data_IF_903908195949
#
_entry.id   IF_903908195949
#
_cell.length_a   1.000
_cell.length_b   1.000
_cell.length_c   1.000
_cell.angle_alpha   90.00
_cell.angle_beta   90.00
_cell.angle_gamma   90.00
#
_symmetry.space_group_name_H-M   'P 1'
#
loop_
_entity.id
_entity.type
_entity.pdbx_description
1 polymer ?
#
# COMPACT_ATOMS: atom_id res chain seq x y z
N UNK A 1 52.02 -2.88 -0.69
CA UNK A 1 52.70 -4.17 -0.95
C UNK A 1 51.01 -5.03 -0.93
N UNK A 2 50.76 -5.98 -1.66
CA UNK A 2 49.55 -7.01 -1.70
C UNK A 2 49.82 -8.26 -1.11
N UNK A 3 49.04 -9.04 0.09
CA UNK A 3 48.96 -9.70 1.12
C UNK A 3 48.31 -11.38 0.25
N UNK A 4 49.33 -11.99 -0.15
CA UNK A 4 49.23 -13.46 -0.84
C UNK A 4 47.99 -14.18 -0.02
N UNK A 5 48.00 -14.10 1.24
CA UNK A 5 47.39 -15.01 1.90
C UNK A 5 46.24 -14.51 1.90
N UNK A 6 45.67 -13.40 1.29
CA UNK A 6 44.20 -12.69 1.20
C UNK A 6 43.84 -12.68 -0.33
N UNK A 7 44.35 -13.25 -1.08
CA UNK A 7 44.16 -13.44 -2.27
C UNK A 7 43.05 -14.54 -3.06
N UNK A 8 42.44 -15.43 -2.47
CA UNK A 8 41.58 -15.84 -2.32
C UNK A 8 40.89 -15.34 -1.97
N UNK A 9 40.16 -14.70 -1.00
CA UNK A 9 38.84 -14.30 -0.52
C UNK A 9 38.86 -12.89 -1.14
N UNK A 10 40.14 -11.93 -1.22
CA UNK A 10 39.45 -11.17 -2.49
C UNK A 10 39.12 -11.36 -3.39
N UNK A 11 39.45 -12.49 -4.23
CA UNK A 11 38.74 -13.55 -5.35
C UNK A 11 36.97 -13.21 -5.25
N UNK A 12 36.95 -14.11 -4.13
CA UNK A 12 35.87 -14.65 -3.82
C UNK A 12 34.57 -13.76 -3.86
N UNK A 13 35.02 -12.34 -2.71
CA UNK A 13 34.60 -10.94 -2.67
C UNK A 13 34.44 -10.38 -4.10
N UNK A 14 35.19 -10.39 -4.81
CA UNK A 14 35.22 -9.88 -6.53
C UNK A 14 34.03 -10.66 -7.07
N UNK A 15 34.17 -11.80 -7.27
CA UNK A 15 32.59 -12.42 -7.79
C UNK A 15 31.99 -11.93 -7.39
N UNK A 16 31.27 -12.36 -5.91
CA UNK A 16 30.09 -11.57 -5.29
C UNK A 16 29.82 -10.21 -5.50
N UNK A 17 30.56 -9.45 -5.19
CA UNK A 17 30.71 -7.96 -5.48
C UNK A 17 30.25 -7.85 -6.99
N UNK A 18 30.60 -8.92 -8.37
CA UNK A 18 30.41 -8.23 -9.90
C UNK A 18 28.75 -9.12 -9.87
N UNK A 19 28.23 -10.11 -8.98
CA UNK A 19 26.76 -10.49 -9.31
C UNK A 19 26.22 -9.31 -8.34
N UNK A 20 26.46 -8.89 -7.25
CA UNK A 20 25.70 -7.41 -6.69
C UNK A 20 25.87 -6.13 -7.87
N UNK A 21 26.42 -6.55 -9.17
CA UNK A 21 26.27 -5.38 -10.07
C UNK A 21 27.88 -3.86 -9.71
N UNK A 22 28.83 -4.67 -8.73
CA UNK A 22 29.56 -4.11 -8.63
C UNK A 22 31.19 -4.09 -9.77
N UNK A 23 31.50 -3.51 -10.37
CA UNK A 23 32.52 -3.89 -11.33
C UNK A 23 33.81 -3.85 -10.89
N UNK A 24 35.21 -4.04 -10.82
CA UNK A 24 36.53 -4.19 -10.07
C UNK A 24 37.43 -4.78 -11.15
N UNK A 25 38.30 -3.52 -12.16
CA UNK A 25 39.12 -4.62 -12.77
C UNK A 25 39.98 -5.47 -12.28
N UNK A 26 40.46 -5.05 -10.98
CA UNK A 26 41.10 -5.83 -9.88
C UNK A 26 40.73 -5.38 -8.54
N UNK A 27 40.77 -6.50 -8.11
CA UNK A 27 40.53 -6.63 -6.24
C UNK A 27 41.63 -6.98 -5.00
N UNK A 28 42.77 -5.57 -4.47
CA UNK A 28 43.78 -6.15 -3.56
C UNK A 28 43.24 -5.82 -2.70
N UNK A 29 44.31 -6.91 -1.40
CA UNK A 29 43.96 -6.23 0.11
C UNK A 29 45.31 -5.51 -0.10
N UNK A 30 45.29 -4.05 1.24
CA UNK A 30 46.79 -3.36 0.81
C UNK A 30 46.59 -2.68 2.58
N UNK A 31 47.93 -1.96 2.41
CA UNK A 31 48.17 -1.19 4.05
C UNK A 31 47.52 0.26 4.29
N UNK A 32 46.90 0.79 4.02
CA UNK A 32 46.52 2.26 5.21
C UNK A 32 46.98 2.88 5.95
N UNK A 33 47.52 3.94 5.92
CA UNK A 33 47.82 4.84 6.82
C UNK A 33 46.58 5.55 7.95
N UNK A 34 46.05 5.03 8.97
CA UNK A 34 44.87 5.82 9.58
C UNK A 34 45.69 6.71 10.35
N UNK A 35 46.04 8.00 11.14
CA UNK A 35 46.76 9.11 11.94
C UNK A 35 46.52 8.15 12.93
N UNK A 36 45.72 7.94 13.58
CA UNK A 36 45.22 7.15 14.87
C UNK A 36 45.37 5.96 15.01
N UNK A 37 46.81 5.15 15.94
CA UNK A 37 47.49 4.10 15.92
C UNK A 37 46.74 3.11 17.15
N UNK A 38 45.12 3.35 17.37
CA UNK A 38 44.61 2.92 18.11
C UNK A 38 43.38 2.06 17.88
N UNK A 39 42.98 2.21 16.46
CA UNK A 39 42.05 0.98 15.80
C UNK A 39 42.80 -0.06 15.18
N UNK A 40 42.82 -1.33 15.36
CA UNK A 40 43.07 -2.09 14.82
C UNK A 40 43.08 -3.04 13.50
N UNK A 41 42.95 -2.20 12.53
CA UNK A 41 42.90 -3.11 11.24
C UNK A 41 43.51 -1.88 9.87
N UNK A 42 44.87 -2.08 9.51
CA UNK A 42 45.41 -1.51 8.60
C UNK A 42 45.31 -1.73 6.93
N UNK A 43 44.90 -3.13 7.18
CA UNK A 43 44.64 -4.12 6.18
C UNK A 43 43.10 -3.25 5.41
N UNK A 44 43.03 -2.90 4.38
CA UNK A 44 41.98 -2.50 3.49
C UNK A 44 41.84 -3.36 2.20
N UNK A 45 40.36 -3.18 1.61
CA UNK A 45 40.58 -3.36 0.15
C UNK A 45 40.51 -2.47 -0.95
N UNK A 46 41.56 -2.37 -1.56
CA UNK A 46 41.90 -1.46 -3.32
C UNK A 46 41.11 -2.43 -4.11
N UNK A 47 41.09 -1.51 -5.25
CA UNK A 47 40.43 -1.63 -6.53
C UNK A 47 41.95 -1.56 -7.55
N UNK A 48 41.52 -1.97 -8.69
CA UNK A 48 42.83 -2.20 -9.61
C UNK A 48 43.59 -0.69 -9.96
N UNK A 49 43.17 0.36 -9.51
CA UNK A 49 43.71 1.79 -9.94
C UNK A 49 44.45 1.85 -8.01
N UNK A 50 44.50 0.81 -7.22
CA UNK A 50 44.92 0.73 -5.92
C UNK A 50 43.90 2.46 -4.99
N UNK A 51 42.76 2.74 -5.48
CA UNK A 51 41.78 3.31 -4.60
C UNK A 51 41.58 2.59 -3.76
N UNK A 52 41.54 2.83 -2.33
CA UNK A 52 40.71 2.54 -1.39
C UNK A 52 39.39 2.42 -1.83
N UNK A 53 38.32 0.93 -1.46
CA UNK A 53 37.08 1.12 -1.43
C UNK A 53 36.09 1.95 -0.32
N UNK A 54 36.75 2.17 0.53
CA UNK A 54 36.49 3.33 1.94
C UNK A 54 36.23 4.66 1.05
N UNK A 55 36.62 4.91 0.05
CA UNK A 55 36.25 6.06 -0.55
C UNK A 55 34.93 5.77 -2.04
N UNK A 56 34.73 4.72 -1.80
CA UNK A 56 33.48 4.57 -2.27
C UNK A 56 31.97 5.46 -2.13
N UNK A 57 31.44 5.86 -3.18
CA UNK A 57 29.85 6.01 -2.63
C UNK A 57 28.97 5.16 -2.02
N UNK A 58 28.30 5.51 -1.09
CA UNK A 58 28.12 4.59 0.22
C UNK A 58 27.36 3.77 -0.55
N UNK A 59 26.70 3.57 -1.49
CA UNK A 59 25.77 2.38 -2.33
C UNK A 59 26.87 1.15 -2.62
N UNK A 60 27.59 1.82 -2.62
CA UNK A 60 28.94 0.75 -3.48
C UNK A 60 29.89 0.16 -2.16
N UNK A 61 29.72 1.21 -1.67
CA UNK A 61 30.54 0.39 0.05
C UNK A 61 29.10 -0.44 1.03
N UNK A 62 27.94 -0.09 0.58
CA UNK A 62 26.95 -0.96 0.93
C UNK A 62 27.08 -2.43 0.53
N UNK A 63 26.78 -2.27 -0.65
CA UNK A 63 26.82 -3.85 -1.66
C UNK A 63 28.34 -4.49 -1.30
N UNK A 64 29.33 -4.08 -1.34
CA UNK A 64 30.79 -4.47 -1.03
C UNK A 64 30.62 -5.00 0.53
N UNK A 65 30.02 -4.45 1.05
CA UNK A 65 29.72 -5.04 2.63
C UNK A 65 29.03 -6.20 2.86
N UNK A 66 27.63 -6.45 2.00
CA UNK A 66 26.87 -7.55 1.84
C UNK A 66 27.72 -8.64 0.67
N UNK A 67 28.37 -7.81 0.04
CA UNK A 67 29.30 -9.41 -0.99
C UNK A 67 30.52 -10.43 0.42
N UNK A 68 30.49 -9.17 0.96
CA UNK A 68 31.64 -9.77 2.11
C UNK A 68 30.97 -10.96 3.25
N UNK A 69 29.68 -9.70 3.86
CA UNK A 69 28.98 -10.81 4.47
C UNK A 69 28.44 -11.98 3.81
N UNK A 70 27.94 -12.03 2.66
CA UNK A 70 27.70 -13.20 2.22
C UNK A 70 28.94 -14.51 1.58
N UNK A 71 30.01 -13.90 1.36
CA UNK A 71 30.66 -14.77 1.09
C UNK A 71 31.79 -15.49 2.27
N UNK A 72 31.37 -14.78 3.80
CA UNK A 72 31.22 -15.97 5.15
C UNK A 72 29.97 -16.10 5.61
N UNK A 73 28.99 -15.79 4.84
CA UNK A 73 27.48 -16.84 5.18
C UNK A 73 27.77 -18.20 4.82
N UNK A 74 28.32 -18.59 3.84
CA UNK A 74 28.56 -19.97 2.90
C UNK A 74 29.21 -20.63 4.06
N UNK A 75 29.91 -20.11 4.94
CA UNK A 75 30.51 -20.93 5.85
C UNK A 75 29.48 -21.37 7.59
N UNK A 76 28.16 -21.12 7.37
CA UNK A 76 27.35 -21.33 8.26
C UNK A 76 27.38 -20.52 9.23
N UNK A 77 27.25 -19.10 9.31
CA UNK A 77 27.32 -18.19 10.38
C UNK A 77 25.95 -17.56 10.58
N UNK A 78 26.20 -17.20 11.53
CA UNK A 78 24.52 -15.42 11.43
C UNK A 78 25.00 -14.76 11.03
N UNK A 79 24.34 -13.86 9.96
CA UNK A 79 24.56 -12.72 9.51
C UNK A 79 22.99 -11.23 10.22
N UNK A 80 23.37 -10.55 10.61
CA UNK A 80 22.55 -9.27 10.95
C UNK A 80 22.63 -8.16 10.17
N UNK A 81 21.77 -7.39 9.13
CA UNK A 81 21.26 -6.85 8.55
C UNK A 81 20.81 -5.79 9.21
N UNK A 82 21.16 -4.64 9.51
CA UNK A 82 20.11 -3.40 9.65
C UNK A 82 20.21 -2.63 8.64
N UNK A 83 18.70 -2.23 8.23
CA UNK A 83 18.23 -1.58 7.15
C UNK A 83 18.58 -1.62 5.55
N UNK A 84 18.45 -2.59 5.29
CA UNK A 84 19.06 -3.06 4.32
C UNK A 84 19.23 -1.89 3.16
N UNK A 85 17.81 -1.88 3.06
CA UNK A 85 17.74 -0.68 2.12
C UNK A 85 19.19 0.85 1.55
N UNK A 86 19.41 0.89 3.24
CA UNK A 86 20.08 2.27 3.06
C UNK A 86 21.38 2.59 2.52
N UNK A 87 21.04 3.49 0.49
CA UNK A 87 21.88 3.96 0.22
C UNK A 87 21.82 3.00 -1.20
N UNK A 88 20.83 2.38 -1.43
CA UNK A 88 20.57 1.18 -2.66
C UNK A 88 19.14 1.67 -3.34
N UNK A 89 18.92 1.75 -4.28
CA UNK A 89 18.03 1.89 -5.71
C UNK A 89 17.20 0.53 -5.36
N UNK A 90 15.88 0.30 -5.41
CA UNK A 90 14.62 0.10 -5.31
C UNK A 90 15.19 -1.98 -5.69
N UNK A 91 15.88 -1.32 -7.27
CA UNK A 91 16.17 -3.30 -8.11
C UNK A 91 17.37 -3.92 -7.35
N UNK A 92 18.18 -2.86 -6.82
CA UNK A 92 19.24 -3.29 -6.04
C UNK A 92 18.70 -4.17 -5.06
N UNK A 93 17.87 -3.67 -4.07
CA UNK A 93 17.24 -4.11 -2.61
C UNK A 93 16.88 -5.32 -3.15
N UNK A 94 15.89 -5.45 -3.89
CA UNK A 94 14.81 -6.89 -4.46
C UNK A 94 16.19 -7.68 -4.93
N UNK A 95 17.64 -7.26 -5.69
CA UNK A 95 18.59 -8.34 -6.11
C UNK A 95 19.05 -8.72 -5.25
N UNK A 96 19.01 -8.23 -3.94
CA UNK A 96 19.79 -8.25 -3.17
C UNK A 96 18.84 -9.63 -1.77
N UNK A 97 18.22 -9.09 -1.45
CA UNK A 97 17.10 -10.34 -0.89
C UNK A 97 16.99 -11.50 -1.55
N UNK A 98 17.05 -10.88 -2.70
CA UNK A 98 16.69 -12.69 -3.60
C UNK A 98 17.51 -13.45 -3.67
N UNK A 99 19.05 -12.90 -3.68
CA UNK A 99 20.44 -13.65 -3.60
C UNK A 99 20.49 -14.07 -1.70
N UNK A 100 19.93 -13.23 -0.76
CA UNK A 100 20.13 -13.21 0.17
C UNK A 100 19.42 -14.60 1.16
N UNK A 101 18.01 -14.94 0.21
CA UNK A 101 16.93 -16.01 0.57
C UNK A 101 17.02 -17.36 -0.19
N UNK A 102 18.56 -17.08 -1.14
CA UNK A 102 18.94 -18.42 -1.84
C UNK A 102 20.05 -19.32 -0.83
N UNK A 103 20.82 -18.20 0.31
CA UNK A 103 21.62 -18.54 1.08
C UNK A 103 20.75 -20.01 1.80
N UNK A 104 21.90 -21.25 1.62
CA UNK A 104 21.20 -22.22 2.14
C UNK A 104 21.54 -22.70 3.63
N UNK A 105 22.74 -22.03 3.89
CA UNK A 105 24.30 -22.43 4.82
C UNK A 105 24.15 -21.23 5.61
N UNK A 106 23.51 -21.16 6.93
CA UNK A 106 23.23 -20.29 8.22
C UNK A 106 22.15 -19.85 8.16
N UNK A 107 21.94 -18.29 8.65
CA UNK A 107 21.00 -17.54 9.14
C UNK A 107 21.17 -15.91 9.17
N UNK A 108 20.10 -15.65 8.67
CA UNK A 108 20.21 -14.06 7.73
C UNK A 108 19.02 -13.46 8.35
N UNK A 109 18.80 -12.61 9.38
CA UNK A 109 18.34 -11.30 9.93
C UNK A 109 18.53 -9.83 9.35
N UNK A 110 17.44 -9.57 8.82
CA UNK A 110 17.24 -8.35 8.48
C UNK A 110 16.06 -7.46 8.91
N UNK A 111 16.51 -6.01 9.25
CA UNK A 111 15.57 -4.87 9.58
C UNK A 111 15.44 -4.06 8.38
N UNK A 112 13.95 -3.74 8.40
CA UNK A 112 13.91 -3.04 6.94
C UNK A 112 12.18 -2.18 7.28
N UNK A 113 12.52 -1.22 6.45
CA UNK A 113 10.90 0.13 6.52
C UNK A 113 11.15 0.16 4.83
N UNK A 114 11.46 -0.48 4.18
CA UNK A 114 11.72 -1.06 2.73
C UNK A 114 10.40 -1.77 2.35
N UNK A 115 9.34 -1.38 1.11
CA UNK A 115 8.81 -2.00 1.01
C UNK A 115 8.78 -2.60 0.24
N UNK A 116 10.07 -2.43 -0.36
CA UNK A 116 11.20 -3.40 -1.80
C UNK A 116 11.33 -4.70 -0.96
N UNK A 117 11.89 -4.54 0.02
CA UNK A 117 12.02 -6.18 1.04
C UNK A 117 11.25 -6.69 1.16
N UNK A 118 9.82 -5.72 1.38
CA UNK A 118 8.73 -7.04 1.66
C UNK A 118 8.04 -7.40 0.88
N UNK A 119 7.97 -6.60 -0.62
CA UNK A 119 7.23 -7.37 -1.59
C UNK A 119 8.28 -8.38 -2.37
N UNK A 120 9.71 -8.17 -2.38
CA UNK A 120 10.33 -9.63 -2.79
C UNK A 120 10.45 -10.47 -1.71
N UNK A 121 10.12 -10.49 -0.35
CA UNK A 121 10.29 -11.03 0.47
C UNK A 121 9.11 -12.36 0.32
N UNK A 122 9.24 -13.84 0.98
CA UNK A 122 8.24 -14.58 1.31
C UNK A 122 7.58 -14.42 2.79
N UNK A 123 5.98 -14.32 2.48
CA UNK A 123 5.35 -13.66 3.60
C UNK A 123 6.21 -14.80 4.63
N UNK A 124 5.97 -15.98 4.86
CA UNK A 124 6.41 -16.40 5.96
C UNK A 124 8.00 -16.20 6.61
N UNK A 125 9.27 -15.67 5.86
CA UNK A 125 10.12 -14.88 5.96
C UNK A 125 10.03 -13.45 7.07
N UNK A 126 8.97 -13.14 7.01
CA UNK A 126 8.33 -11.42 7.32
C UNK A 126 7.99 -11.95 8.58
N UNK A 127 8.51 -10.80 9.55
CA UNK A 127 7.93 -10.37 10.94
C UNK A 127 8.01 -9.61 11.00
N UNK A 128 6.64 -9.20 12.07
CA UNK A 128 6.40 -7.80 12.08
C UNK A 128 6.53 -7.48 14.14
N UNK A 129 7.46 -6.66 14.38
CA UNK A 129 7.40 -6.11 15.54
C UNK A 129 6.69 -5.06 15.81
N UNK A 130 5.88 -4.99 17.46
CA UNK A 130 4.64 -3.97 17.17
C UNK A 130 5.48 -3.04 18.64
N UNK A 131 4.95 -2.07 18.58
CA UNK A 131 5.71 -1.63 20.28
C UNK A 131 4.57 -1.94 20.96
N UNK A 132 5.32 -2.54 22.27
CA UNK A 132 5.31 -2.49 23.49
C UNK A 132 4.54 -4.67 23.43
N UNK A 133 5.00 -4.70 22.29
CA UNK A 133 4.64 -6.51 21.98
C UNK A 133 6.12 -7.28 22.43
N UNK A 134 5.94 -8.39 23.09
CA UNK A 134 7.05 -8.85 23.41
C UNK A 134 7.29 -10.07 22.45
N UNK A 135 6.65 -10.38 21.81
CA UNK A 135 6.59 -11.44 20.80
C UNK A 135 6.68 -10.62 19.20
N UNK A 136 7.12 -11.59 17.97
CA UNK A 136 7.26 -11.55 16.30
C UNK A 136 5.68 -11.54 16.23
N UNK A 137 5.04 -11.33 15.36
CA UNK A 137 3.76 -11.61 14.27
C UNK A 137 4.70 -12.02 13.07
N UNK A 138 4.69 -13.02 12.57
CA UNK A 138 5.38 -13.75 11.42
C UNK A 138 3.78 -13.56 10.32
N UNK A 139 4.06 -13.77 9.38
CA UNK A 139 2.79 -13.57 8.17
C UNK A 139 2.92 -15.02 7.62
N UNK A 140 1.47 -15.21 7.54
CA UNK A 140 1.30 -16.03 6.71
C UNK A 140 1.09 -16.39 5.18
N UNK A 141 1.54 -17.03 4.85
CA UNK A 141 1.44 -17.12 3.06
C UNK A 141 0.07 -16.27 2.10
N UNK A 142 -1.15 -17.02 2.72
CA UNK A 142 -2.17 -16.57 2.54
C UNK A 142 -1.96 -14.69 2.33
N UNK A 143 -1.70 -14.54 2.96
CA UNK A 143 -0.90 -12.79 2.75
C UNK A 143 -0.17 -12.47 1.90
N UNK A 144 0.84 -13.19 1.27
CA UNK A 144 1.34 -12.70 0.23
C UNK A 144 1.03 -12.12 -1.35
N UNK A 145 -0.17 -12.07 -1.44
CA UNK A 145 -0.63 -11.44 -2.24
C UNK A 145 -1.23 -10.16 -1.69
N UNK A 146 -1.51 -9.68 -0.32
CA UNK A 146 -1.38 -8.12 0.30
C UNK A 146 -0.23 -7.61 0.38
N UNK A 147 1.26 -8.45 0.43
CA UNK A 147 1.97 -8.03 0.91
C UNK A 147 2.98 -7.49 -0.43
N UNK A 148 2.60 -7.92 -1.60
CA UNK A 148 3.37 -7.78 -2.51
C UNK A 148 2.25 -6.60 -3.39
N UNK A 149 1.35 -6.84 -3.55
CA UNK A 149 -0.11 -5.17 -3.82
C UNK A 149 0.32 -3.96 -3.11
N UNK A 150 -0.12 -4.09 -2.09
CA UNK A 150 0.29 -2.95 -0.89
C UNK A 150 0.85 -3.24 0.61
N UNK A 151 2.24 -3.46 0.35
CA UNK A 151 3.05 -3.45 1.78
C UNK A 151 3.09 -2.36 2.55
N UNK A 152 2.55 -1.02 2.38
CA UNK A 152 2.40 0.05 2.63
C UNK A 152 1.36 -0.19 4.32
N UNK A 153 0.55 -1.06 4.24
CA UNK A 153 -0.32 -1.63 5.22
C UNK A 153 -0.07 -2.28 6.46
N UNK A 154 1.42 -2.23 6.05
CA UNK A 154 2.41 -2.89 7.41
C UNK A 154 3.00 -2.54 7.91
N UNK A 155 2.99 -0.90 7.39
CA UNK A 155 3.75 0.10 8.19
C UNK A 155 3.17 1.05 8.39
N UNK A 156 1.49 1.40 8.59
CA UNK A 156 1.02 1.75 9.18
C UNK A 156 0.76 1.01 10.82
N UNK A 157 -0.32 1.69 11.58
CA UNK A 157 -0.64 1.65 12.67
C UNK A 157 -1.98 1.30 12.35
N UNK A 158 -2.84 2.07 11.50
CA UNK A 158 -4.28 1.79 11.39
C UNK A 158 -4.22 1.75 9.67
N UNK A 159 -5.43 1.16 9.56
CA UNK A 159 -5.34 0.69 8.06
C UNK A 159 -7.29 0.77 7.67
N UNK A 160 -7.49 1.62 6.44
CA UNK A 160 -8.84 1.49 5.49
C UNK A 160 -8.43 0.94 4.61
N UNK A 161 -9.43 -0.16 4.74
CA UNK A 161 -9.58 -1.41 3.72
C UNK A 161 -10.80 -0.62 2.66
N UNK A 162 -10.05 -0.27 1.51
CA UNK A 162 -11.33 -0.46 0.55
C UNK A 162 -11.61 -1.35 0.05
N UNK A 163 -12.77 -1.91 -0.63
CA UNK A 163 -13.38 -2.95 -1.42
C UNK A 163 -12.37 -2.18 -3.07
N UNK A 164 -12.67 -1.36 -3.26
CA UNK A 164 -11.86 -1.53 -5.03
C UNK A 164 -11.28 0.00 -5.12
N UNK A 165 -10.69 0.63 -6.06
CA UNK A 165 -10.00 1.44 -6.70
C UNK A 165 -11.17 2.62 -6.26
N UNK A 166 -12.71 2.94 -6.64
CA UNK A 166 -13.43 4.14 -6.70
C UNK A 166 -13.66 4.59 -5.07
N UNK A 167 -13.66 3.69 -3.86
CA UNK A 167 -13.66 3.60 -2.70
C UNK A 167 -12.24 4.26 -1.83
N UNK A 168 -11.79 3.39 -2.69
CA UNK A 168 -9.75 4.27 -2.04
C UNK A 168 -9.83 5.39 -2.90
N UNK A 169 -10.52 5.69 -3.70
CA UNK A 169 -10.46 7.84 -4.36
C UNK A 169 -11.30 8.34 -3.37
N UNK A 170 -12.15 7.77 -3.00
CA UNK A 170 -13.11 8.60 -2.20
C UNK A 170 -12.31 8.93 -0.92
N UNK A 171 -11.44 7.85 -0.49
CA UNK A 171 -10.80 7.99 0.84
C UNK A 171 -9.57 8.80 0.33
N UNK A 172 -9.07 8.95 -0.71
CA UNK A 172 -8.13 10.69 -1.13
C UNK A 172 -8.29 11.64 -1.22
N UNK A 173 -9.69 11.69 -1.71
CA UNK A 173 -10.67 12.94 -1.27
C UNK A 173 -11.16 13.51 -0.15
N UNK A 174 -11.13 12.68 1.00
CA UNK A 174 -10.88 12.51 2.05
C UNK A 174 -9.72 13.25 2.95
N UNK A 175 -8.93 12.67 2.35
CA UNK A 175 -7.52 13.27 3.22
C UNK A 175 -7.21 14.74 2.60
N UNK A 176 -7.37 14.95 1.83
CA UNK A 176 -7.26 16.16 0.75
C UNK A 176 -8.06 17.46 1.39
N UNK A 177 -9.52 16.65 1.29
CA UNK A 177 -10.51 17.59 2.45
C UNK A 177 -9.88 18.14 3.79
N UNK A 178 -9.78 17.09 4.49
CA UNK A 178 -8.97 17.40 6.04
C UNK A 178 -7.77 18.17 5.75
N UNK A 179 -6.73 17.81 4.73
CA UNK A 179 -6.03 18.94 4.76
C UNK A 179 -6.26 20.02 4.13
N UNK A 180 -7.34 20.52 3.45
CA UNK A 180 -7.64 22.02 3.25
C UNK A 180 -8.37 22.71 4.21
N UNK A 181 -9.27 21.64 5.06
CA UNK A 181 -9.57 22.55 6.14
C UNK A 181 -8.16 22.44 7.38
N UNK A 182 -6.93 22.39 7.32
CA UNK A 182 -5.90 22.44 8.06
C UNK A 182 -5.80 21.63 9.06
N UNK A 183 -6.46 20.18 9.19
CA UNK A 183 -6.28 19.39 9.74
C UNK A 183 -4.91 18.23 9.33
N UNK A 184 -4.79 17.13 9.96
CA UNK A 184 -3.71 16.08 10.09
C UNK A 184 -4.24 15.52 8.65
N UNK A 185 -3.65 15.01 7.22
CA UNK A 185 -4.07 13.98 6.63
C UNK A 185 -3.69 12.42 7.29
N UNK A 186 -4.01 11.90 6.62
CA UNK A 186 -3.79 10.60 6.90
C UNK A 186 -2.22 9.78 7.26
N UNK A 187 -1.30 9.95 6.24
CA UNK A 187 -0.21 9.86 6.28
C UNK A 187 0.13 10.09 8.26
N UNK A 188 0.39 11.38 8.33
CA UNK A 188 0.57 12.52 9.65
C UNK A 188 0.11 11.44 11.14
N UNK A 189 -1.12 10.61 10.28
CA UNK A 189 -1.77 10.11 11.25
C UNK A 189 -1.78 8.19 11.36
N UNK A 190 -0.16 7.70 10.88
CA UNK A 190 0.41 6.52 11.06
C UNK A 190 -1.08 5.70 10.08
N UNK A 191 -2.48 6.04 8.77
CA UNK A 191 -3.48 5.46 8.52
C UNK A 191 -2.84 5.08 6.87
N UNK A 192 -2.77 3.90 6.66
CA UNK A 192 -2.43 3.64 5.44
C UNK A 192 -4.12 3.09 4.62
N UNK A 193 -4.17 2.92 3.21
CA UNK A 193 -5.55 2.93 2.80
C UNK A 193 -4.78 1.69 1.72
N UNK A 194 -5.95 0.93 1.11
CA UNK A 194 -5.68 -0.42 0.67
C UNK A 194 -6.64 -0.37 -0.26
N UNK A 195 -6.17 -0.72 -1.43
CA UNK A 195 -7.55 -1.40 -2.55
C UNK A 195 -7.10 -2.67 -2.34
N UNK A 196 -7.79 -3.13 -2.08
CA UNK A 196 -8.09 -4.89 -2.19
C UNK A 196 -8.79 -5.49 -2.97
N UNK A 197 -8.86 -4.95 -4.40
CA UNK A 197 -9.11 -5.65 -5.81
C UNK A 197 -10.26 -6.32 -5.88
N UNK A 198 -11.22 -5.65 -5.42
CA UNK A 198 -12.49 -6.67 -5.01
C UNK A 198 -12.80 -8.09 -4.58
N UNK A 199 -13.78 -8.73 -4.58
CA UNK A 199 -14.06 -10.05 -3.92
C UNK A 199 -14.46 -10.00 -2.19
N UNK A 200 -13.85 -10.72 -1.60
CA UNK A 200 -13.65 -11.15 -0.21
C UNK A 200 -13.22 -10.83 0.28
N UNK A 201 -11.47 -9.88 -0.27
CA UNK A 201 -10.11 -9.83 0.09
C UNK A 201 -10.16 -9.32 1.09
N UNK A 202 -11.31 -7.61 1.18
CA UNK A 202 -11.06 -6.68 2.31
C UNK A 202 -11.70 -7.29 3.77
N UNK A 203 -12.36 -7.83 3.52
CA UNK A 203 -12.94 -8.77 5.07
C UNK A 203 -11.91 -9.96 5.63
N UNK A 204 -11.12 -10.68 4.23
CA UNK A 204 -10.32 -11.66 5.05
C UNK A 204 -8.80 -10.82 5.46
N UNK A 205 -8.84 -9.66 4.96
CA UNK A 205 -7.58 -8.56 5.46
C UNK A 205 -7.81 -8.17 6.61
N UNK A 206 -9.08 -7.46 6.87
CA UNK A 206 -9.25 -6.91 8.04
C UNK A 206 -9.39 -7.99 9.20
N UNK A 207 -10.04 -8.94 9.27
CA UNK A 207 -9.85 -9.83 10.51
C UNK A 207 -8.32 -10.38 10.17
N UNK A 208 -7.66 -10.23 9.69
CA UNK A 208 -6.14 -10.81 10.21
C UNK A 208 -5.51 -10.08 10.78
N UNK A 209 -5.71 -8.34 9.99
CA UNK A 209 -4.95 -7.10 10.44
C UNK A 209 -5.60 -6.94 12.09
N UNK A 210 -7.16 -6.74 12.23
CA UNK A 210 -7.55 -7.18 13.65
C UNK A 210 -6.90 -8.17 14.28
N UNK A 211 -6.54 -9.34 14.05
CA UNK A 211 -6.01 -10.59 15.10
C UNK A 211 -5.23 -10.21 15.35
N UNK A 212 -4.21 -9.46 14.89
CA UNK A 212 -2.72 -8.73 15.26
C UNK A 212 -2.43 -7.79 15.58
N UNK A 213 -3.79 -7.07 15.87
CA UNK A 213 -4.14 -6.18 16.94
C UNK A 213 -3.99 -4.69 16.18
N UNK A 214 -3.82 -4.79 15.01
CA UNK A 214 -4.36 -2.97 13.76
C UNK A 214 -4.95 -2.76 14.06
N UNK A 215 -5.65 -1.37 14.31
CA UNK A 215 -6.92 -0.61 13.88
C UNK A 215 -7.02 -0.85 12.74
N UNK A 216 -8.34 -1.20 12.14
CA UNK A 216 -8.78 -1.94 11.01
C UNK A 216 -10.84 -1.24 10.62
N UNK A 217 -10.88 -0.08 9.62
CA UNK A 217 -11.97 -0.30 9.08
C UNK A 217 -11.92 -0.58 7.90
N UNK A 218 -13.03 -0.95 7.39
CA UNK A 218 -13.49 -1.23 5.98
C UNK A 218 -14.51 -0.51 5.17
N UNK A 219 -14.24 -0.01 3.99
CA UNK A 219 -15.09 0.99 3.32
C UNK A 219 -15.49 -0.14 1.94
N UNK A 220 -16.89 -0.44 2.01
CA UNK A 220 -16.96 -1.32 1.04
C UNK A 220 -18.80 -1.27 0.80
N UNK A 221 -18.93 -1.96 -0.21
CA UNK A 221 -21.04 -1.92 -0.49
C UNK A 221 -21.01 -3.51 -0.08
N UNK A 222 -22.82 -3.55 -0.43
CA UNK A 222 -23.29 -4.60 0.49
C UNK A 222 -23.77 -5.75 -0.55
N UNK A 223 -23.56 -5.62 -2.09
CA UNK A 223 -24.01 -5.87 -3.23
C UNK A 223 -23.90 -7.47 -3.75
N UNK A 224 -22.93 -8.23 -2.95
CA UNK A 224 -22.24 -9.23 -3.50
C UNK A 224 -22.87 -10.00 -2.00
N UNK A 225 -23.67 -11.11 -2.61
CA UNK A 225 -24.13 -12.10 -1.79
C UNK A 225 -23.17 -13.38 -1.48
N UNK A 226 -22.33 -13.63 -2.44
CA UNK A 226 -21.21 -14.63 -2.56
C UNK A 226 -20.27 -14.72 -1.11
N UNK A 227 -20.02 -13.16 -1.05
CA UNK A 227 -19.66 -12.77 0.71
C UNK A 227 -19.75 -12.54 2.00
N UNK A 228 -20.88 -13.01 1.98
CA UNK A 228 -22.11 -13.24 3.22
C UNK A 228 -21.06 -13.72 4.18
N UNK A 229 -20.31 -15.02 4.04
CA UNK A 229 -19.48 -15.42 5.03
C UNK A 229 -18.72 -14.83 5.72
N UNK A 230 -17.77 -14.50 4.68
CA UNK A 230 -16.52 -13.37 5.03
C UNK A 230 -17.69 -12.43 5.65
N UNK A 231 -18.63 -11.51 5.51
CA UNK A 231 -18.79 -10.18 6.17
C UNK A 231 -19.50 -10.75 7.53
N UNK A 232 -20.17 -11.83 7.90
CA UNK A 232 -20.30 -12.69 8.89
C UNK A 232 -19.01 -12.95 10.16
N UNK A 233 -18.29 -13.55 9.44
CA UNK A 233 -16.84 -13.57 9.93
C UNK A 233 -16.04 -12.32 10.57
N UNK A 234 -16.30 -11.30 9.51
CA UNK A 234 -15.41 -9.70 10.42
C UNK A 234 -16.74 -9.61 11.12
N UNK A 235 -17.96 -9.15 11.08
CA UNK A 235 -18.81 -8.98 12.26
C UNK A 235 -18.02 -9.86 13.61
N UNK A 236 -18.23 -11.37 13.58
CA UNK A 236 -17.50 -11.69 14.43
C UNK A 236 -16.67 -11.13 15.11
N UNK A 237 -15.44 -10.93 14.51
CA UNK A 237 -14.00 -10.72 14.35
C UNK A 237 -14.06 -8.92 15.06
N UNK A 238 -15.32 -8.42 14.87
CA UNK A 238 -15.45 -7.32 15.31
C UNK A 238 -14.88 -6.32 14.66
N UNK A 239 -14.39 -5.98 13.57
CA UNK A 239 -14.14 -5.17 12.28
C UNK A 239 -14.91 -3.82 12.17
N UNK A 240 -14.61 -3.07 12.40
CA UNK A 240 -15.12 -2.05 12.10
C UNK A 240 -16.04 -1.78 10.34
N UNK A 241 -16.99 -1.41 9.82
CA UNK A 241 -17.17 -1.39 8.31
C UNK A 241 -18.34 -0.21 8.46
N UNK A 242 -17.83 0.69 7.34
CA UNK A 242 -18.43 1.57 7.00
C UNK A 242 -19.03 0.72 5.55
N UNK A 243 -20.41 0.14 5.58
CA UNK A 243 -21.06 -0.55 4.70
C UNK A 243 -22.14 0.10 3.85
N UNK A 244 -22.60 -0.11 2.83
CA UNK A 244 -23.75 0.01 2.25
C UNK A 244 -24.93 -0.15 2.68
N UNK A 245 -26.29 0.29 2.26
CA UNK A 245 -27.44 -0.81 2.73
C UNK A 245 -27.49 -2.38 1.67
N UNK A 246 -28.03 -3.40 2.58
CA UNK A 246 -27.94 -4.55 1.75
C UNK A 246 -28.72 -4.77 0.99
N UNK A 247 -27.84 -5.28 -0.31
CA UNK A 247 -28.04 -5.34 -1.57
C UNK A 247 -27.54 -4.19 -2.72
N UNK A 248 -27.35 -2.91 -2.24
CA UNK A 248 -26.60 -1.70 -2.90
C UNK A 248 -25.08 -1.89 -2.97
N UNK A 249 -24.92 -1.65 -4.36
CA UNK A 249 -23.62 -1.14 -4.80
C UNK A 249 -23.32 0.25 -4.46
N UNK A 250 -21.87 0.82 -3.79
CA UNK A 250 -21.72 1.76 -3.74
C UNK A 250 -22.01 2.97 -4.45
N UNK A 251 -22.21 3.20 -6.32
CA UNK A 251 -23.28 3.69 -7.20
C UNK A 251 -24.16 4.06 -6.78
N UNK A 252 -25.19 2.82 -6.53
CA UNK A 252 -26.78 2.79 -6.04
C UNK A 252 -27.11 3.53 -4.57
N UNK A 253 -25.78 3.27 -3.73
CA UNK A 253 -25.77 3.55 -2.68
C UNK A 253 -25.57 5.88 -2.46
N UNK A 254 -24.74 5.48 -3.21
CA UNK A 254 -25.00 7.65 -3.76
C UNK A 254 -26.25 7.98 -4.22
N UNK A 255 -26.48 7.50 -5.61
CA UNK A 255 -27.75 7.65 -6.08
C UNK A 255 -29.01 7.45 -5.24
N UNK A 256 -28.82 6.50 -4.11
CA UNK A 256 -30.14 6.75 -3.31
C UNK A 256 -30.27 7.55 -2.03
N UNK A 257 -29.08 8.64 -1.88
CA UNK A 257 -29.09 9.23 -0.06
C UNK A 257 -28.53 10.48 -0.90
N UNK A 258 -27.66 11.16 -1.73
CA UNK A 258 -27.36 12.33 -1.81
C UNK A 258 -28.72 12.88 -2.56
N UNK A 259 -29.05 14.14 -2.34
CA UNK A 259 -29.82 15.50 -2.46
C UNK A 259 -29.91 15.30 -4.30
N UNK A 260 -30.82 16.27 -4.62
CA UNK A 260 -31.03 16.26 -5.70
C UNK A 260 -29.94 17.10 -6.77
N UNK A 261 -29.73 18.06 -5.84
CA UNK A 261 -28.61 18.61 -6.96
C UNK A 261 -27.03 17.97 -7.25
N UNK A 262 -26.35 17.13 -5.87
CA UNK A 262 -25.83 15.89 -6.03
C UNK A 262 -25.95 15.38 -7.10
N UNK A 263 -27.35 14.91 -7.41
CA UNK A 263 -27.16 13.70 -8.54
C UNK A 263 -27.19 14.23 -10.10
N UNK A 264 -27.72 15.59 -9.98
CA UNK A 264 -27.08 16.17 -11.44
C UNK A 264 -25.76 16.56 -11.49
N UNK A 265 -25.07 16.97 -10.42
CA UNK A 265 -23.59 16.55 -10.30
C UNK A 265 -23.19 15.62 -10.47
N UNK A 266 -23.19 14.46 -9.92
CA UNK A 266 -22.96 13.33 -10.64
C UNK A 266 -22.80 12.85 -11.88
N UNK A 267 -24.53 12.91 -12.24
CA UNK A 267 -24.55 12.28 -14.09
C UNK A 267 -24.01 13.39 -14.81
N UNK A 268 -23.53 14.58 -14.77
CA UNK A 268 -22.61 15.71 -15.29
C UNK A 268 -20.76 15.13 -15.06
N UNK A 269 -20.76 14.62 -13.73
CA UNK A 269 -19.03 13.96 -13.69
C UNK A 269 -19.40 12.77 -14.79
N UNK A 270 -20.80 11.53 -14.99
CA UNK A 270 -20.90 10.38 -15.83
C UNK A 270 -20.59 10.80 -16.97
N UNK A 271 -21.20 12.24 -16.97
CA UNK A 271 -20.76 12.52 -18.38
C UNK A 271 -19.43 12.53 -19.17
N UNK A 272 -19.26 13.60 -18.69
CA UNK A 272 -17.50 13.57 -18.49
C UNK A 272 -16.55 12.42 -19.11
N UNK A 273 -16.92 11.14 -18.07
CA UNK A 273 -16.09 10.02 -18.44
C UNK A 273 -16.60 9.55 -19.68
N UNK A 274 -17.93 9.54 -19.54
CA UNK A 274 -18.46 7.88 -20.91
C UNK A 274 -18.80 9.59 -21.97
N UNK A 275 -20.08 9.68 -21.93
CA UNK A 275 -20.72 10.77 -23.00
C UNK A 275 -22.31 11.10 -22.30
N UNK A 276 -23.03 11.76 -22.66
CA UNK A 276 -23.93 12.62 -22.11
C UNK A 276 -25.63 11.28 -22.69
N UNK A 277 -25.51 10.55 -23.79
CA UNK A 277 -25.92 9.40 -24.47
C UNK A 277 -25.77 8.40 -23.40
N UNK A 278 -25.13 8.28 -23.14
CA UNK A 278 -24.66 6.91 -22.44
C UNK A 278 -25.38 7.34 -20.65
N UNK A 279 -25.34 8.26 -20.34
CA UNK A 279 -26.14 8.48 -18.66
C UNK A 279 -27.45 8.59 -19.21
N UNK A 280 -28.21 9.39 -20.18
CA UNK A 280 -29.70 9.59 -20.18
C UNK A 280 -30.07 8.42 -21.22
N UNK A 281 -29.70 7.85 -21.74
CA UNK A 281 -29.72 6.57 -22.28
C UNK A 281 -31.01 5.34 -21.36
N UNK A 282 -30.49 5.54 -20.14
CA UNK A 282 -31.93 5.07 -19.52
C UNK A 282 -33.10 5.44 -19.25
N UNK A 283 -33.12 6.74 -19.36
CA UNK A 283 -34.47 7.85 -19.05
C UNK A 283 -35.34 8.20 -19.99
N UNK A 284 -36.78 7.47 -19.92
CA UNK A 284 -37.22 7.93 -20.33
C UNK A 284 -38.19 9.19 -20.74
N UNK A 285 -37.47 10.10 -21.70
CA UNK A 285 -38.22 11.52 -22.52
C UNK A 285 -36.89 12.46 -21.94
N UNK A 286 -36.25 11.64 -20.98
CA UNK A 286 -35.01 13.12 -20.76
C UNK A 286 -33.89 12.98 -21.65
N UNK A 287 -33.72 13.84 -22.79
CA UNK A 287 -32.36 13.67 -23.84
C UNK A 287 -31.13 14.56 -23.64
N UNK A 288 -30.94 15.26 -22.02
CA UNK A 288 -29.78 15.93 -22.09
C UNK A 288 -30.09 15.88 -20.50
N UNK A 289 -28.57 15.83 -20.02
CA UNK A 289 -28.31 16.23 -18.32
C UNK A 289 -29.17 17.72 -17.93
N UNK A 290 -29.14 18.27 -18.47
CA UNK A 290 -29.61 19.79 -18.25
C UNK A 290 -31.08 20.09 -17.71
N UNK A 291 -31.99 18.63 -18.68
CA UNK A 291 -33.39 18.16 -18.42
C UNK A 291 -33.82 18.25 -16.74
N UNK A 292 -32.37 17.09 -16.49
CA UNK A 292 -32.78 16.90 -15.09
C UNK A 292 -33.22 18.12 -14.01
N UNK A 293 -32.50 19.52 -14.26
CA UNK A 293 -33.02 20.27 -13.19
C UNK A 293 -34.80 20.95 -13.64
N UNK A 294 -35.30 20.16 -14.66
CA UNK A 294 -36.59 20.47 -14.47
C UNK A 294 -37.35 19.43 -13.61
N UNK A 295 -36.70 18.40 -13.27
CA UNK A 295 -37.28 16.84 -12.74
C UNK A 295 -37.70 16.91 -11.40
N UNK A 296 -39.15 16.69 -11.38
CA UNK A 296 -39.94 17.63 -9.97
C UNK A 296 -40.46 15.98 -9.52
N UNK A 297 -40.68 16.10 -8.14
CA UNK A 297 -41.64 14.80 -7.49
C UNK A 297 -41.32 13.55 -7.58
N UNK A 298 -42.39 12.50 -8.05
CA UNK A 298 -42.31 10.82 -8.33
C UNK A 298 -41.31 10.83 -9.37
N UNK A 299 -41.52 11.43 -10.25
CA UNK A 299 -40.17 11.31 -11.43
C UNK A 299 -38.83 11.71 -10.58
N UNK A 300 -38.41 12.14 -9.66
CA UNK A 300 -36.92 12.33 -9.39
C UNK A 300 -36.82 10.90 -8.43
N UNK A 301 -37.34 10.56 -8.26
CA UNK A 301 -37.22 8.92 -7.33
C UNK A 301 -37.17 8.11 -8.33
N UNK A 302 -37.98 8.19 -9.32
CA UNK A 302 -37.81 7.06 -10.84
C UNK A 302 -36.36 7.53 -11.32
N UNK A 303 -35.91 8.53 -11.69
CA UNK A 303 -34.66 8.42 -12.48
C UNK A 303 -33.75 8.32 -11.78
N UNK A 304 -33.81 8.81 -10.20
CA UNK A 304 -32.48 8.35 -9.10
C UNK A 304 -31.94 7.02 -9.76
N UNK A 305 -33.21 6.20 -9.35
CA UNK A 305 -33.02 4.68 -9.35
C UNK A 305 -32.65 4.00 -10.46
N UNK A 306 -32.81 4.58 -11.67
CA UNK A 306 -32.31 4.14 -12.88
C UNK A 306 -30.73 4.94 -13.08
N UNK A 307 -30.32 6.01 -12.79
CA UNK A 307 -29.40 6.13 -12.56
C UNK A 307 -28.68 5.64 -11.87
N UNK A 308 -28.71 5.03 -10.67
CA UNK A 308 -27.84 4.23 -9.49
C UNK A 308 -27.89 2.98 -10.36
N UNK A 309 -28.78 2.18 -11.12
CA UNK A 309 -28.68 0.87 -11.39
C UNK A 309 -27.83 1.00 -12.63
N UNK A 310 -27.87 2.37 -13.38
CA UNK A 310 -27.13 1.98 -14.44
C UNK A 310 -25.41 2.20 -14.68
N UNK A 311 -25.32 3.14 -13.24
CA UNK A 311 -24.02 3.58 -13.07
C UNK A 311 -23.35 2.21 -12.48
N UNK A 312 -24.13 1.18 -11.74
CA UNK A 312 -23.67 0.40 -11.95
C UNK A 312 -22.86 -0.69 -12.57
N UNK A 313 -24.45 -0.87 -13.08
CA UNK A 313 -24.25 -2.01 -14.37
C UNK A 313 -23.51 -1.43 -15.66
N UNK A 314 -23.04 -0.41 -15.86
CA UNK A 314 -21.84 0.67 -17.02
C UNK A 314 -20.79 0.28 -16.02
N UNK A 315 -20.04 0.88 -14.89
CA UNK A 315 -19.22 0.97 -14.37
C UNK A 315 -19.04 2.29 -14.42
N UNK A 316 -19.66 3.37 -14.34
CA UNK A 316 -19.47 4.81 -14.80
C UNK A 316 -18.35 5.20 -13.71
N UNK A 317 -18.27 4.80 -12.28
CA UNK A 317 -16.79 5.30 -11.90
C UNK A 317 -16.08 4.20 -10.98
N UNK A 318 -14.93 3.79 -12.00
CA UNK A 318 -14.19 2.28 -11.77
C UNK A 318 -12.88 2.47 -10.99
N UNK A 319 -12.20 3.85 -11.48
CA UNK A 319 -10.90 4.25 -11.20
C UNK A 319 -10.71 4.95 -10.18
N UNK A 320 -9.72 4.59 -10.00
CA UNK A 320 -9.33 5.92 -8.38
C UNK A 320 -9.44 7.43 -8.47
N UNK A 321 -8.96 7.67 -9.92
CA UNK A 321 -9.22 9.26 -10.13
C UNK A 321 -11.23 9.42 -10.12
N UNK A 322 -11.27 8.65 -10.61
CA UNK A 322 -13.08 9.06 -10.19
C UNK A 322 -14.04 8.92 -9.10
N UNK A 323 -13.22 8.00 -8.56
CA UNK A 323 -13.61 7.92 -7.20
C UNK A 323 -13.46 9.25 -6.07
N UNK A 324 -12.18 9.91 -6.47
CA UNK A 324 -11.71 11.36 -5.99
C UNK A 324 -12.65 12.32 -6.68
N UNK A 325 -12.77 12.27 -7.63
CA UNK A 325 -14.15 13.52 -8.29
C UNK A 325 -15.50 12.87 -7.79
N UNK A 326 -15.96 11.64 -7.21
CA UNK A 326 -16.76 11.33 -6.54
C UNK A 326 -16.93 12.07 -5.11
N UNK A 327 -15.52 11.55 -4.30
CA UNK A 327 -15.30 12.21 -2.92
C UNK A 327 -14.80 13.57 -3.00
N UNK A 328 -14.92 14.49 -3.97
CA UNK A 328 -14.70 15.85 -3.84
C UNK A 328 -16.18 16.29 -3.81
N UNK A 329 -17.04 15.79 -4.11
CA UNK A 329 -18.36 16.16 -4.89
C UNK A 329 -19.05 15.92 -3.06
N UNK A 330 -18.68 14.79 -2.64
CA UNK A 330 -19.47 14.34 -1.26
C UNK A 330 -18.84 15.15 -0.34
N UNK A 331 -18.11 15.72 -0.30
CA UNK A 331 -17.26 16.22 1.00
C UNK A 331 -17.64 17.92 0.85
N UNK A 332 -17.83 18.05 -0.16
CA UNK A 332 -18.07 19.69 0.00
C UNK A 332 -19.76 19.36 0.11
N UNK A 333 -20.35 18.74 -0.06
CA UNK A 333 -22.08 18.67 -0.41
C UNK A 333 -22.27 17.73 0.99
N UNK A 334 -21.45 17.38 1.96
CA UNK A 334 -21.39 16.71 3.19
C UNK A 334 -22.69 16.87 4.44
N UNK A 335 -22.63 18.54 4.43
CA UNK A 335 -23.46 18.90 5.22
C UNK A 335 -25.24 18.84 4.78
N UNK A 336 -25.45 18.87 3.57
CA UNK A 336 -26.55 18.53 2.60
C UNK A 336 -27.79 17.66 2.85
N UNK A 337 -26.63 16.48 3.10
CA UNK A 337 -27.46 14.83 3.11
C UNK A 337 -27.72 14.90 4.42
N UNK A 338 -28.86 14.44 4.19
CA UNK A 338 -29.39 13.72 5.29
C UNK A 338 -28.87 13.09 6.48
N UNK A 339 -29.19 13.04 7.52
CA UNK A 339 -28.33 12.64 8.62
C UNK A 339 -28.86 11.41 8.92
N UNK A 340 -30.00 10.50 8.88
CA UNK A 340 -30.52 9.40 9.01
C UNK A 340 -29.81 8.40 7.68
N UNK A 341 -29.52 9.32 6.49
CA UNK A 341 -28.94 8.38 5.12
C UNK A 341 -27.54 7.42 5.61
N UNK A 342 -27.69 6.36 5.49
CA UNK A 342 -26.80 5.58 5.54
C UNK A 342 -25.26 5.81 4.91
N UNK A 343 -24.99 6.47 3.74
CA UNK A 343 -23.85 7.40 3.31
C UNK A 343 -23.72 8.29 3.63
N UNK A 344 -24.51 9.00 4.73
CA UNK A 344 -23.83 10.22 5.97
C UNK A 344 -23.49 9.72 7.03
N UNK A 345 -23.72 8.33 7.59
CA UNK A 345 -23.23 7.33 8.49
C UNK A 345 -22.51 6.85 7.91
N UNK A 346 -22.06 6.60 7.01
CA UNK A 346 -20.29 5.97 6.70
C UNK A 346 -19.36 6.74 6.89
N UNK A 347 -19.43 7.97 5.93
CA UNK A 347 -18.83 9.14 5.42
C UNK A 347 -18.55 9.56 6.95
N UNK A 348 -19.45 9.86 7.90
CA UNK A 348 -19.84 10.31 9.32
C UNK A 348 -18.25 9.27 10.14
N UNK A 349 -18.59 7.71 9.65
CA UNK A 349 -18.12 7.33 10.61
C UNK A 349 -16.25 6.68 10.16
N UNK A 350 -16.16 6.72 8.96
CA UNK A 350 -14.40 7.20 8.50
C UNK A 350 -14.38 8.63 8.96
N UNK A 351 -14.91 9.45 8.93
CA UNK A 351 -13.98 10.60 9.51
C UNK A 351 -13.98 10.83 11.42
N UNK A 352 -15.35 9.58 11.78
CA UNK A 352 -15.02 9.93 13.73
C UNK A 352 -13.87 9.03 13.77
N UNK A 353 -13.94 7.74 12.73
CA UNK A 353 -12.56 6.62 13.36
C UNK A 353 -11.31 7.60 12.85
N UNK A 354 -11.18 8.33 11.85
CA UNK A 354 -9.87 8.86 11.29
C UNK A 354 -9.13 9.67 12.45
N UNK A 355 -10.06 10.19 13.01
CA UNK A 355 -9.90 11.54 14.48
C UNK A 355 -10.10 10.72 16.06
N UNK A 356 -10.10 9.69 15.86
CA UNK A 356 -9.82 9.33 17.13
C UNK A 356 -8.24 8.67 17.41
#
# INVERSE_FOLDING_TARGET
MSFQEFEKVASEIKQQALHLGIEFNDLKTSLEYKGNAYTESNITLHDGQNRPLGMYGKGSKRLLSIAVQLTLAKAGGIILIDEIEQGLEPDRIRTIINKLSQVDQGQIFVTTHSRDVVVESKANSIYLMKKDSSSFHQFEPELQGLLRSQPEAFFARRVILCEGATEHGIIRALDHHLQKEGKLGLSARSIAVVDSKGGDNFYRYAIWLTSKGFDVITFNDDDNKNILSSKEEAICAGVRMAICDAGNALEQQLFNDVPWNIIIELAQLAKDILAEEAVVSCLNGIQSISELNNTIGERQLEVRQKLGEQAKKKGWYKTITDGEHLGNILFLHMHTIEKDKTLRKELKMLFDWINE
#
